data_IF_661845615128
#
_entry.id   IF_661845615128
#
_cell.length_a   1.000
_cell.length_b   1.000
_cell.length_c   1.000
_cell.angle_alpha   90.00
_cell.angle_beta   90.00
_cell.angle_gamma   90.00
#
_symmetry.space_group_name_H-M   'P 1'
#
loop_
_entity.id
_entity.type
_entity.pdbx_description
1 polymer ?
#
# COMPACT_ATOMS: atom_id res chain seq x y z
N UNK A 1 -23.40 14.76 -12.20
CA UNK A 1 -22.17 14.96 -11.52
C UNK A 1 -22.29 14.58 -9.83
N UNK A 2 -21.35 13.80 -9.69
CA UNK A 2 -20.82 12.53 -8.52
C UNK A 2 -20.37 13.60 -7.48
N UNK A 3 -20.87 13.75 -6.52
CA UNK A 3 -20.18 14.37 -5.78
C UNK A 3 -19.22 13.28 -4.78
N UNK A 4 -17.93 13.72 -5.62
CA UNK A 4 -16.78 13.29 -5.70
C UNK A 4 -16.05 13.54 -3.77
N UNK A 5 -16.74 12.79 -2.93
CA UNK A 5 -16.25 12.40 -1.41
C UNK A 5 -14.94 12.75 -1.36
N UNK A 6 -14.57 14.11 -1.06
CA UNK A 6 -12.92 14.57 -0.83
C UNK A 6 -11.86 13.45 0.23
N UNK A 7 -13.02 12.85 1.02
CA UNK A 7 -11.91 11.74 2.13
C UNK A 7 -11.94 10.32 1.29
N UNK A 8 -12.67 9.99 0.51
CA UNK A 8 -12.22 8.94 -0.26
C UNK A 8 -11.18 9.37 -1.49
N UNK A 9 -10.75 9.99 -1.57
CA UNK A 9 -9.90 10.54 -2.48
C UNK A 9 -8.25 10.32 -1.66
N UNK A 10 -8.12 10.56 -0.74
CA UNK A 10 -7.22 10.60 0.45
C UNK A 10 -6.84 9.07 0.51
N UNK A 11 -7.19 8.38 0.92
CA UNK A 11 -7.43 6.98 1.17
C UNK A 11 -7.21 6.00 -0.10
N UNK A 12 -7.57 6.71 -1.35
CA UNK A 12 -6.73 5.98 -2.43
C UNK A 12 -5.07 6.52 -2.89
N UNK A 13 -5.22 8.13 -2.81
CA UNK A 13 -3.41 8.77 -2.88
C UNK A 13 -2.83 8.21 -1.97
N UNK A 14 -3.12 7.63 -0.50
CA UNK A 14 -2.09 6.95 0.75
C UNK A 14 -2.20 5.58 0.18
N UNK A 15 -3.05 4.84 -0.40
CA UNK A 15 -2.59 3.50 -1.06
C UNK A 15 -1.40 3.35 -2.13
N UNK A 16 -1.76 4.82 -3.23
CA UNK A 16 -0.44 4.74 -4.06
C UNK A 16 0.43 4.47 -3.83
N UNK A 17 0.63 6.22 -2.67
CA UNK A 17 2.15 6.13 -1.69
C UNK A 17 2.26 5.11 -1.42
N UNK A 18 1.82 3.86 -0.82
CA UNK A 18 2.00 2.81 -0.27
C UNK A 18 2.58 2.34 -0.80
N UNK A 19 2.20 1.85 -2.56
CA UNK A 19 2.68 0.61 -3.17
C UNK A 19 3.71 0.99 -4.16
N UNK A 20 3.99 2.27 -4.01
CA UNK A 20 5.26 2.63 -4.57
C UNK A 20 6.36 2.52 -3.57
N UNK A 21 6.07 2.90 -2.02
CA UNK A 21 7.54 2.19 -1.31
C UNK A 21 6.54 2.73 0.21
N UNK A 22 6.32 1.27 0.52
CA UNK A 22 5.52 1.17 1.51
C UNK A 22 6.62 1.70 3.02
N UNK A 23 8.17 1.79 2.89
CA UNK A 23 8.80 1.83 4.17
C UNK A 23 9.39 3.48 4.18
N UNK A 24 8.40 4.70 3.44
CA UNK A 24 8.49 5.70 3.40
C UNK A 24 8.35 6.10 5.08
N UNK A 25 9.19 6.98 5.60
CA UNK A 25 7.89 7.66 6.88
C UNK A 25 6.76 8.26 6.86
N UNK A 26 5.62 8.35 8.21
CA UNK A 26 4.92 8.73 7.88
C UNK A 26 4.61 10.61 7.70
N UNK A 27 5.99 10.80 8.29
CA UNK A 27 5.86 12.38 7.61
C UNK A 27 6.06 12.84 6.42
N UNK A 28 6.66 11.60 5.54
CA UNK A 28 7.36 12.09 4.11
C UNK A 28 6.16 11.91 3.21
N UNK A 29 5.32 10.41 4.15
CA UNK A 29 3.48 10.68 3.23
C UNK A 29 2.75 11.69 3.56
N UNK A 30 2.58 12.08 4.49
CA UNK A 30 1.92 13.47 4.56
C UNK A 30 1.96 14.41 4.09
N UNK A 31 3.29 14.89 3.64
CA UNK A 31 3.71 15.77 3.20
C UNK A 31 3.40 15.29 1.40
N UNK A 32 3.82 14.05 0.83
CA UNK A 32 3.42 13.82 -0.37
C UNK A 32 2.12 14.05 -0.44
N UNK A 33 1.12 13.83 -0.26
CA UNK A 33 -0.04 13.23 0.07
C UNK A 33 -0.97 14.74 0.23
N UNK A 34 -0.30 15.68 0.85
CA UNK A 34 -0.57 17.45 1.13
C UNK A 34 -1.71 17.13 1.95
N UNK A 35 -1.10 16.86 3.70
CA UNK A 35 -2.17 16.41 4.59
C UNK A 35 -1.25 15.86 5.93
N UNK A 36 -1.99 15.73 7.03
CA UNK A 36 -1.45 15.72 8.99
C UNK A 36 -1.31 13.99 8.65
N UNK A 37 0.06 14.07 9.27
CA UNK A 37 0.69 12.63 9.89
C UNK A 37 0.00 11.56 10.28
N UNK A 38 -1.16 12.75 11.13
CA UNK A 38 -2.24 11.76 12.29
C UNK A 38 -2.81 11.23 11.21
N UNK A 39 -3.77 11.85 9.99
CA UNK A 39 -4.57 11.41 9.31
C UNK A 39 -4.37 10.01 8.77
N UNK A 40 -2.45 10.21 8.16
CA UNK A 40 -1.91 9.41 7.40
C UNK A 40 -1.94 7.82 8.35
N UNK A 41 -1.67 8.15 9.60
CA UNK A 41 -1.63 6.99 10.77
C UNK A 41 -2.89 6.37 10.85
N UNK A 42 -3.95 7.20 10.68
CA UNK A 42 -5.57 6.66 11.01
C UNK A 42 -5.97 6.05 9.87
N UNK A 43 -5.53 6.57 8.86
CA UNK A 43 -5.87 6.21 7.55
C UNK A 43 -5.03 4.53 7.50
N UNK A 44 -3.89 4.49 7.22
CA UNK A 44 -3.69 3.23 7.40
C UNK A 44 -3.90 2.41 8.51
N UNK A 45 -3.52 2.42 9.39
CA UNK A 45 -4.56 1.37 10.57
C UNK A 45 -6.06 1.01 10.22
N UNK A 46 -6.88 2.22 9.91
CA UNK A 46 -8.37 2.02 9.17
C UNK A 46 -8.22 0.71 7.55
N UNK A 47 -7.01 0.98 7.16
CA UNK A 47 -6.83 0.05 5.45
C UNK A 47 -6.21 -1.53 6.26
N UNK A 48 -5.78 -1.50 6.94
CA UNK A 48 -4.56 -2.71 7.76
C UNK A 48 -5.98 -3.43 8.31
N UNK A 49 -6.99 -2.65 9.42
CA UNK A 49 -8.17 -3.17 10.25
C UNK A 49 -9.50 -3.81 9.25
N UNK A 50 -9.48 -3.13 7.60
CA UNK A 50 -10.70 -3.35 7.05
C UNK A 50 -9.87 -4.71 5.64
N UNK A 51 -8.65 -5.03 6.19
CA UNK A 51 -7.93 -5.84 4.93
C UNK A 51 -8.39 -5.60 3.81
N UNK A 52 -8.08 -4.30 3.51
CA UNK A 52 -7.91 -3.44 2.22
C UNK A 52 -5.88 -3.78 2.23
N UNK A 53 -5.54 -3.45 2.99
CA UNK A 53 -3.52 -3.67 2.98
C UNK A 53 -3.63 -5.21 4.46
N UNK A 54 -3.26 -6.23 3.62
CA UNK A 54 -3.03 -7.72 3.99
C UNK A 54 -1.95 -7.75 4.62
N UNK A 55 -0.57 -6.63 4.37
CA UNK A 55 0.20 -6.95 4.90
C UNK A 55 1.48 -6.15 4.06
N UNK A 56 2.85 -6.11 4.25
CA UNK A 56 3.97 -5.39 3.70
C UNK A 56 4.67 -6.84 3.49
N UNK A 57 5.14 -6.60 1.84
CA UNK A 57 6.15 -7.85 1.52
C UNK A 57 7.62 -6.93 0.85
N UNK A 58 8.55 -7.85 0.86
CA UNK A 58 9.76 -7.08 0.28
C UNK A 58 9.30 -7.61 -1.10
N UNK A 59 9.56 -7.04 -2.58
CA UNK A 59 9.72 -7.56 -3.68
C UNK A 59 10.92 -8.11 -3.93
N UNK A 60 11.72 -9.02 -3.49
CA UNK A 60 12.74 -9.77 -4.38
C UNK A 60 13.57 -10.12 -5.36
N UNK A 61 14.28 -10.05 -5.87
CA UNK A 61 14.82 -10.36 -7.23
C UNK A 61 15.51 -11.45 -7.07
N UNK A 62 14.38 -12.78 -7.37
CA UNK A 62 14.91 -14.21 -7.65
C UNK A 62 15.82 -14.52 -8.67
N UNK A 63 17.02 -13.13 -9.27
CA UNK A 63 17.64 -13.50 -10.16
C UNK A 63 19.06 -14.08 -9.08
N UNK A 64 19.19 -12.84 -8.29
CA UNK A 64 19.99 -12.29 -6.72
C UNK A 64 20.17 -13.72 -6.13
N UNK A 65 18.67 -14.63 -5.34
CA UNK A 65 18.77 -15.51 -4.64
C UNK A 65 18.79 -16.74 -5.44
N UNK A 66 19.41 -17.98 -5.55
CA UNK A 66 19.18 -18.95 -5.82
C UNK A 66 18.09 -19.65 -5.60
N UNK A 67 16.81 -18.72 -6.39
CA UNK A 67 15.43 -19.12 -6.23
C UNK A 67 15.10 -19.95 -7.44
N UNK A 68 14.28 -21.12 -7.45
CA UNK A 68 13.65 -21.90 -8.30
C UNK A 68 12.29 -21.55 -8.20
N UNK A 69 11.37 -21.31 -9.27
CA UNK A 69 10.04 -20.83 -8.96
C UNK A 69 9.82 -22.38 -9.21
N UNK A 70 8.92 -23.04 -8.42
CA UNK A 70 8.24 -24.28 -8.72
C UNK A 70 6.94 -23.85 -9.20
N UNK A 71 6.26 -23.88 -10.39
CA UNK A 71 4.80 -23.92 -10.99
C UNK A 71 4.71 -25.07 -10.70
N UNK A 72 3.11 -25.42 -10.01
CA UNK A 72 2.85 -26.84 -10.05
C UNK A 72 0.96 -26.53 -10.82
N UNK A 73 1.13 -26.89 -12.43
CA UNK A 73 0.32 -26.80 -13.13
C UNK A 73 -0.84 -28.19 -12.66
N UNK A 74 -1.96 -27.47 -11.84
CA UNK A 74 -3.32 -28.37 -11.90
C UNK A 74 -3.52 -29.16 -13.09
N UNK A 75 -3.75 -30.35 -13.02
CA UNK A 75 -4.53 -30.88 -14.12
C UNK A 75 -5.85 -30.76 -14.16
N UNK A 76 -6.68 -30.30 -15.35
CA UNK A 76 -8.13 -29.74 -15.38
C UNK A 76 -8.80 -30.63 -15.61
#
# INVERSE_FOLDING_TARGET
MVKKDRKSDKKLELLKCLLEDPTRSVSKTAEIISTYERMVWQKKKELEADHTIWGYTAVIDESKVNHVLLIIPFPV
#
